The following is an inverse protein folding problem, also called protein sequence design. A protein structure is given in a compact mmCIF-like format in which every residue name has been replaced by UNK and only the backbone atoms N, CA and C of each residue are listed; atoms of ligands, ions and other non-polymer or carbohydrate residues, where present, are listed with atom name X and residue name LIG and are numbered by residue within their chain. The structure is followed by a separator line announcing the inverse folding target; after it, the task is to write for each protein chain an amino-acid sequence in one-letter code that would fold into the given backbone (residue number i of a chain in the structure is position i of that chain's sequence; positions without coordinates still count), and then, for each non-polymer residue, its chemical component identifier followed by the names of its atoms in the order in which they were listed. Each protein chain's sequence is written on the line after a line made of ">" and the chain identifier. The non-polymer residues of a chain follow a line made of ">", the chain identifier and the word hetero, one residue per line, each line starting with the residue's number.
data_IF_815031660596
#
_entry.id   IF_815031660596
#
_cell.length_a   1.000
_cell.length_b   1.000
_cell.length_c   1.000
_cell.angle_alpha   90.00
_cell.angle_beta   90.00
_cell.angle_gamma   90.00
#
_symmetry.space_group_name_H-M   'P 1'
#
loop_
_entity.id
_entity.type
_entity.pdbx_description
1 polymer ?
#
# COMPACT_ATOMS: atom_id res chain seq x y z
N UNK A 1 7.71 -15.27 27.76
CA UNK A 1 7.24 -15.49 26.50
C UNK A 1 8.03 -14.73 25.42
N UNK A 2 9.37 -15.31 24.91
CA UNK A 2 10.01 -14.53 23.66
C UNK A 2 9.03 -14.24 22.90
N UNK A 3 8.55 -12.64 22.45
CA UNK A 3 7.93 -12.54 21.70
C UNK A 3 8.91 -12.24 20.32
N UNK A 4 9.34 -13.32 19.29
CA UNK A 4 9.50 -13.23 18.29
C UNK A 4 8.78 -12.12 17.25
N UNK A 5 9.38 -11.41 16.99
CA UNK A 5 9.00 -9.77 16.19
C UNK A 5 9.44 -10.72 14.60
N UNK A 6 8.77 -10.88 14.09
CA UNK A 6 9.53 -11.45 12.79
C UNK A 6 9.24 -10.14 12.02
N UNK A 7 10.41 -9.69 11.29
CA UNK A 7 10.09 -8.36 10.33
C UNK A 7 10.25 -9.06 8.85
N UNK A 8 9.34 -8.94 8.15
CA UNK A 8 9.48 -9.07 6.66
C UNK A 8 9.91 -7.82 6.06
N UNK A 9 10.92 -8.29 5.29
CA UNK A 9 11.33 -7.11 4.17
C UNK A 9 11.36 -8.19 2.98
N UNK A 10 11.53 -6.86 1.75
CA UNK A 10 11.22 -7.62 0.26
C UNK A 10 12.06 -8.55 0.27
N UNK A 11 12.26 -9.37 -0.78
CA UNK A 11 13.41 -10.43 -1.48
C UNK A 11 13.71 -9.36 -2.44
N UNK A 12 14.40 -8.82 -2.56
CA UNK A 12 15.43 -8.36 -3.56
C UNK A 12 16.65 -9.42 -3.98
N UNK A 13 17.13 -9.51 -5.10
CA UNK A 13 18.14 -10.23 -5.87
C UNK A 13 19.24 -10.08 -4.76
N UNK A 14 19.35 -9.07 -4.03
CA UNK A 14 20.98 -9.90 -2.96
C UNK A 14 20.69 -10.50 -2.06
N UNK A 15 19.06 -10.29 -1.29
CA UNK A 15 18.85 -11.32 -0.28
C UNK A 15 18.52 -12.98 -1.06
N UNK A 16 18.07 -13.03 -2.33
CA UNK A 16 18.15 -14.39 -3.13
C UNK A 16 20.04 -14.50 -2.98
N UNK A 17 20.40 -13.97 -3.63
CA UNK A 17 22.41 -14.29 -3.64
C UNK A 17 22.22 -14.65 -2.60
N UNK A 18 22.30 -14.26 -1.46
CA UNK A 18 22.69 -14.22 0.24
C UNK A 18 22.36 -15.68 0.51
N UNK A 19 20.72 -16.08 0.38
CA UNK A 19 20.31 -17.47 0.82
C UNK A 19 21.14 -18.52 0.01
N UNK A 20 21.50 -17.97 -1.34
CA UNK A 20 22.18 -18.93 -1.88
C UNK A 20 23.75 -19.60 -1.69
N UNK A 21 24.28 -18.55 -1.34
CA UNK A 21 25.56 -18.31 -0.90
C UNK A 21 25.61 -19.02 0.70
N UNK A 22 24.63 -18.79 1.41
CA UNK A 22 24.50 -19.27 2.74
C UNK A 22 24.81 -20.66 3.07
N UNK A 23 23.77 -21.20 1.65
CA UNK A 23 23.12 -22.78 1.83
C UNK A 23 24.88 -23.40 0.85
N UNK A 24 25.41 -22.97 0.01
CA UNK A 24 26.99 -23.46 -0.76
C UNK A 24 27.77 -23.44 0.46
N UNK A 25 27.52 -22.61 1.40
CA UNK A 25 28.93 -22.72 2.25
C UNK A 25 28.57 -23.78 3.51
N UNK A 26 27.16 -24.05 3.84
CA UNK A 26 27.07 -25.40 4.42
C UNK A 26 26.66 -26.66 3.52
N UNK A 27 27.58 -26.37 2.30
CA UNK A 27 27.58 -27.77 1.56
C UNK A 27 26.30 -28.61 0.80
N UNK A 28 25.32 -26.96 0.64
CA UNK A 28 24.05 -27.56 0.03
C UNK A 28 24.23 -27.15 -1.34
N UNK A 29 24.04 -27.61 -2.66
CA UNK A 29 24.23 -27.13 -4.04
C UNK A 29 23.07 -26.57 -4.45
N UNK A 30 22.91 -25.67 -3.74
CA UNK A 30 21.74 -24.71 -4.45
C UNK A 30 22.12 -23.30 -5.07
N UNK A 31 21.98 -23.02 -5.95
CA UNK A 31 21.70 -21.67 -7.05
C UNK A 31 20.02 -20.86 -6.53
N UNK A 32 20.51 -19.66 -7.32
CA UNK A 32 19.58 -18.37 -6.89
C UNK A 32 18.51 -18.89 -7.82
N UNK A 33 18.60 -19.59 -8.95
CA UNK A 33 17.79 -19.79 -9.78
C UNK A 33 16.36 -20.70 -8.82
N UNK A 34 17.31 -22.12 -8.44
CA UNK A 34 16.38 -23.13 -7.33
C UNK A 34 15.26 -22.17 -5.93
N UNK A 35 16.41 -21.29 -5.79
CA UNK A 35 16.03 -20.60 -4.29
C UNK A 35 14.12 -19.89 -5.15
N UNK A 36 14.50 -18.79 -5.95
CA UNK A 36 13.65 -18.20 -6.82
C UNK A 36 12.26 -19.04 -7.65
N UNK A 37 12.46 -20.46 -8.27
CA UNK A 37 11.56 -21.69 -8.40
C UNK A 37 10.99 -21.89 -7.53
N UNK A 38 11.15 -21.91 -6.16
CA UNK A 38 10.57 -22.21 -4.90
C UNK A 38 9.83 -21.51 -4.40
N UNK A 39 9.92 -19.89 -4.18
CA UNK A 39 9.71 -19.03 -3.76
C UNK A 39 8.85 -18.44 -4.49
N UNK A 40 8.60 -18.60 -5.95
CA UNK A 40 7.55 -18.13 -6.48
C UNK A 40 6.73 -19.30 -7.13
N UNK A 41 6.69 -20.41 -6.51
CA UNK A 41 6.00 -21.33 -6.56
C UNK A 41 4.89 -21.12 -5.38
N UNK A 42 3.88 -22.12 -5.46
CA UNK A 42 2.44 -22.43 -4.89
C UNK A 42 2.53 -22.82 -3.65
N UNK A 43 4.12 -23.55 -3.15
CA UNK A 43 4.58 -23.86 -2.00
C UNK A 43 5.25 -23.17 -0.60
N UNK A 44 5.13 -21.50 -1.39
CA UNK A 44 5.42 -20.90 -0.45
C UNK A 44 4.14 -19.65 -0.06
N UNK A 45 3.44 -19.59 1.27
CA UNK A 45 2.28 -19.19 1.01
C UNK A 45 2.67 -17.24 0.36
N UNK A 46 1.31 -17.05 0.02
CA UNK A 46 1.28 -15.50 -0.20
C UNK A 46 1.01 -14.97 1.33
N UNK A 47 2.17 -13.86 1.46
CA UNK A 47 2.16 -12.79 2.59
C UNK A 47 1.30 -11.42 2.46
N UNK A 48 0.15 -11.02 2.84
CA UNK A 48 -0.08 -9.79 2.57
C UNK A 48 -0.24 -9.10 4.06
N UNK A 49 1.42 -8.04 3.35
CA UNK A 49 1.50 -7.23 5.24
C UNK A 49 0.47 -6.44 5.32
N UNK A 50 -0.64 -5.51 4.52
CA UNK A 50 -1.34 -4.79 4.85
C UNK A 50 -2.79 -5.92 5.64
N UNK A 51 -2.99 -7.08 5.56
CA UNK A 51 -4.00 -7.97 6.04
C UNK A 51 -2.96 -8.58 7.32
N UNK A 52 -2.30 -8.43 7.41
CA UNK A 52 -1.42 -8.71 8.63
C UNK A 52 -1.38 -7.89 9.75
N UNK A 53 -1.21 -6.36 9.02
CA UNK A 53 -1.00 -5.01 10.31
C UNK A 53 -2.65 -5.18 10.56
N UNK A 54 -3.45 -5.37 9.69
CA UNK A 54 -4.90 -5.39 10.03
C UNK A 54 -5.56 -6.62 11.17
N UNK A 55 -5.26 -7.55 10.89
CA UNK A 55 -5.63 -8.64 11.66
C UNK A 55 -4.89 -8.37 13.25
N UNK A 56 -3.64 -7.81 13.36
CA UNK A 56 -3.19 -7.62 14.74
C UNK A 56 -3.75 -6.47 15.32
N UNK A 57 -4.61 -5.53 14.91
CA UNK A 57 -5.20 -4.52 15.37
C UNK A 57 -6.05 -4.95 16.99
N UNK A 58 -6.27 -4.37 18.06
CA UNK A 58 -6.63 -4.53 18.80
C UNK A 58 -8.38 -4.43 18.26
N UNK A 59 -9.33 -5.25 19.33
CA UNK A 59 -10.61 -5.63 18.83
C UNK A 59 -11.11 -3.55 18.81
N UNK A 60 -12.24 -3.27 18.21
CA UNK A 60 -12.94 -2.22 18.22
C UNK A 60 -13.52 -1.64 19.31
N UNK A 61 -13.05 -0.77 19.92
CA UNK A 61 -13.60 -0.31 20.73
C UNK A 61 -14.70 1.26 20.81
N UNK A 62 -15.63 0.86 19.82
CA UNK A 62 -17.22 2.09 19.13
C UNK A 62 -16.42 3.30 18.66
N UNK A 63 -15.14 3.79 19.12
CA UNK A 63 -14.72 5.36 18.22
C UNK A 63 -14.43 4.77 16.64
N UNK A 64 -14.76 5.66 16.19
CA UNK A 64 -15.27 5.76 14.77
C UNK A 64 -13.92 6.71 13.97
N UNK A 65 -12.87 6.03 14.11
CA UNK A 65 -11.37 7.33 14.08
C UNK A 65 -11.63 7.67 12.42
N UNK A 66 -11.87 7.19 11.31
CA UNK A 66 -12.45 7.49 10.16
C UNK A 66 -13.07 8.65 10.12
N UNK A 67 -14.02 8.90 10.82
CA UNK A 67 -14.45 10.19 10.66
C UNK A 67 -14.00 10.60 11.36
N UNK A 68 -13.30 10.52 12.61
CA UNK A 68 -12.42 11.95 13.02
C UNK A 68 -11.18 12.38 12.47
N UNK A 69 -10.68 11.48 11.56
CA UNK A 69 -9.41 11.92 10.43
C UNK A 69 -10.36 12.65 9.52
N UNK A 70 -11.62 12.26 9.00
CA UNK A 70 -12.02 13.36 7.50
C UNK A 70 -12.27 14.36 8.69
N UNK A 71 -13.02 14.77 9.83
CA UNK A 71 -13.29 15.54 10.55
C UNK A 71 -12.30 16.82 10.75
N UNK A 72 -10.75 16.01 10.40
CA UNK A 72 -9.37 17.05 10.60
C UNK A 72 -9.36 17.73 9.28
N UNK A 73 -9.87 17.36 8.46
CA UNK A 73 -9.99 18.20 6.88
C UNK A 73 -10.58 19.58 7.10
N UNK A 74 -10.62 20.66 6.84
CA UNK A 74 -11.66 22.13 6.89
C UNK A 74 -12.15 21.91 5.64
N UNK A 75 -13.13 21.12 5.35
CA UNK A 75 -14.00 21.10 4.46
C UNK A 75 -15.61 21.61 3.93
N UNK A 76 -15.70 22.65 3.19
CA UNK A 76 -17.44 22.99 3.01
C UNK A 76 -18.26 22.29 2.15
N UNK A 77 -18.14 21.29 2.05
CA UNK A 77 -18.67 19.93 1.89
C UNK A 77 -19.22 18.86 2.63
N UNK A 78 -20.90 19.43 2.77
CA UNK A 78 -21.61 18.43 4.32
C UNK A 78 -21.47 17.13 4.16
N UNK A 79 -21.16 16.49 2.94
CA UNK A 79 -21.18 15.04 2.74
C UNK A 79 -19.47 14.32 2.60
N UNK A 80 -18.70 15.37 3.34
CA UNK A 80 -17.33 15.20 3.11
C UNK A 80 -17.13 13.60 3.81
N UNK A 81 -17.21 13.82 5.52
CA UNK A 81 -17.24 12.82 6.53
C UNK A 81 -17.58 11.42 6.11
N UNK A 82 -18.37 11.53 5.47
CA UNK A 82 -19.19 10.25 5.25
C UNK A 82 -18.90 9.39 3.35
N UNK A 83 -18.33 10.70 3.08
CA UNK A 83 -18.21 9.87 1.31
C UNK A 83 -16.87 9.18 1.52
N UNK A 84 -15.63 9.83 2.73
CA UNK A 84 -14.56 9.81 3.13
C UNK A 84 -14.62 8.26 3.99
N UNK A 85 -15.83 8.60 4.88
CA UNK A 85 -15.36 7.19 5.37
C UNK A 85 -15.97 5.62 4.38
N UNK A 86 -16.72 6.05 3.60
CA UNK A 86 -17.15 5.19 2.67
C UNK A 86 -15.77 4.50 1.93
N UNK A 87 -15.16 5.69 1.50
CA UNK A 87 -13.98 5.46 0.10
C UNK A 87 -12.77 4.64 1.21
N UNK A 88 -12.77 5.36 2.36
CA UNK A 88 -11.88 4.38 3.34
C UNK A 88 -12.05 2.79 3.58
N UNK A 89 -13.19 2.65 3.79
CA UNK A 89 -13.92 1.39 4.14
C UNK A 89 -13.61 0.41 2.68
N UNK A 90 -13.54 0.89 1.78
CA UNK A 90 -13.43 0.36 0.42
C UNK A 90 -12.13 -0.03 -0.09
N UNK A 91 -11.19 1.42 0.39
CA UNK A 91 -9.59 0.78 0.32
C UNK A 91 -9.37 -0.60 1.00
N UNK A 92 -9.71 -0.34 2.46
CA UNK A 92 -9.34 -1.15 3.54
C UNK A 92 -9.85 -2.93 2.65
N UNK A 93 -11.31 -2.85 2.45
CA UNK A 93 -11.64 -3.89 1.45
C UNK A 93 -10.74 -4.56 0.42
N UNK A 94 -10.37 -3.61 -0.16
CA UNK A 94 -8.89 -3.96 -1.28
C UNK A 94 -8.09 -4.41 -0.87
N UNK A 95 -7.43 -3.91 0.50
CA UNK A 95 -6.01 -4.41 0.86
C UNK A 95 -5.86 -5.60 1.52
N UNK A 96 -7.56 -6.00 1.78
CA UNK A 96 -8.06 -7.57 2.41
C UNK A 96 -8.09 -8.60 0.88
N UNK A 97 -8.27 -7.70 -0.05
CA UNK A 97 -8.77 -8.90 -1.37
C UNK A 97 -9.64 -9.27 -1.64
N UNK A 98 -11.04 -8.84 -0.30
CA UNK A 98 -12.33 -9.41 -0.94
C UNK A 98 -12.98 -8.72 -1.72
N UNK A 99 -12.59 -7.14 -2.34
CA UNK A 99 -13.31 -7.11 -3.68
C UNK A 99 -12.47 -7.22 -4.72
N UNK A 100 -12.15 -8.35 -5.58
CA UNK A 100 -11.41 -8.24 -6.76
C UNK A 100 -11.66 -8.33 -7.63
N UNK A 101 -13.53 -8.02 -7.72
CA UNK A 101 -13.95 -7.70 -9.24
C UNK A 101 -14.21 -6.14 -9.61
N UNK A 102 -14.05 -5.38 -8.50
CA UNK A 102 -14.69 -3.84 -8.73
C UNK A 102 -13.39 -3.32 -7.60
N UNK A 103 -12.51 -2.13 -8.41
CA UNK A 103 -11.68 -1.17 -7.79
C UNK A 103 -12.79 -0.23 -7.48
N UNK A 104 -11.98 0.48 -6.53
CA UNK A 104 -12.51 2.03 -5.48
C UNK A 104 -12.97 3.10 -7.33
N UNK A 105 -14.36 3.32 -7.58
CA UNK A 105 -14.57 3.92 -8.92
C UNK A 105 -14.25 5.64 -8.48
N UNK A 106 -14.76 5.98 -7.19
CA UNK A 106 -14.11 6.93 -6.80
C UNK A 106 -12.73 7.18 -6.00
N UNK A 107 -12.15 8.70 -5.72
CA UNK A 107 -11.22 8.80 -5.06
C UNK A 107 -11.41 10.08 -4.53
N UNK A 108 -11.76 10.51 -3.23
CA UNK A 108 -11.01 12.56 -2.65
C UNK A 108 -10.11 12.81 -3.75
N UNK A 109 -10.90 13.60 -3.69
CA UNK A 109 -9.84 15.32 -4.46
C UNK A 109 -10.13 16.39 -3.20
N UNK A 110 -9.02 16.12 -2.83
CA UNK A 110 -8.52 17.37 -2.02
C UNK A 110 -7.85 18.76 -2.84
N UNK A 111 -8.48 20.10 -3.01
CA UNK A 111 -8.47 21.30 -3.43
C UNK A 111 -8.21 22.09 -2.21
N UNK A 112 -7.16 22.82 -2.43
CA UNK A 112 -6.59 24.27 -1.57
C UNK A 112 -5.20 24.66 -1.55
N UNK A 113 -5.27 25.98 -1.13
CA UNK A 113 -3.92 26.65 -1.51
C UNK A 113 -2.69 25.76 -1.52
N UNK A 114 -1.78 26.02 -1.68
CA UNK A 114 -0.43 25.65 -1.70
C UNK A 114 0.15 26.00 0.03
N UNK A 115 0.85 24.65 0.55
CA UNK A 115 1.09 24.57 1.53
C UNK A 115 -0.17 24.54 2.75
N UNK A 116 -0.92 24.27 2.74
CA UNK A 116 -2.38 23.27 3.15
C UNK A 116 -2.15 22.24 3.39
N UNK A 117 -1.36 21.66 3.41
CA UNK A 117 -1.17 19.98 4.21
C UNK A 117 -1.44 18.98 3.69
N UNK A 118 -1.84 19.00 2.40
CA UNK A 118 -2.84 18.44 1.71
C UNK A 118 -1.91 16.83 1.93
N UNK A 119 -0.89 16.86 1.19
CA UNK A 119 -0.20 15.57 0.49
C UNK A 119 0.47 15.18 2.31
N UNK A 120 0.34 15.42 3.31
CA UNK A 120 0.52 15.29 4.55
C UNK A 120 -0.60 14.79 4.76
N UNK A 121 -1.95 15.15 5.35
CA UNK A 121 -2.89 14.80 5.22
C UNK A 121 -3.14 12.80 4.44
N UNK A 122 -2.88 12.86 3.35
CA UNK A 122 -2.85 11.92 2.33
C UNK A 122 -1.52 10.98 3.21
N UNK A 123 -0.47 10.93 3.14
CA UNK A 123 0.30 10.10 3.68
C UNK A 123 -0.17 9.76 5.11
N UNK A 124 -0.41 10.84 5.45
CA UNK A 124 -0.70 10.30 7.24
C UNK A 124 -2.17 9.17 7.28
N UNK A 125 -2.83 8.75 6.11
CA UNK A 125 -4.07 8.00 5.90
C UNK A 125 -3.00 6.53 6.32
N UNK A 126 -2.02 6.49 5.56
CA UNK A 126 -1.14 4.86 5.93
C UNK A 126 -1.02 4.89 7.00
N UNK A 127 -0.67 3.88 7.66
CA UNK A 127 -0.11 3.48 9.05
C UNK A 127 1.50 3.66 8.85
N UNK A 128 1.83 3.99 9.99
CA UNK A 128 3.51 4.51 10.08
C UNK A 128 4.68 3.18 9.46
N UNK A 129 4.10 2.06 9.86
CA UNK A 129 4.81 0.78 9.67
C UNK A 129 4.65 0.23 8.12
N UNK A 130 3.37 1.01 7.91
CA UNK A 130 3.04 0.35 6.27
C UNK A 130 3.31 1.59 5.32
N UNK A 131 4.07 2.45 5.47
CA UNK A 131 4.25 3.86 4.82
C UNK A 131 5.09 3.51 3.34
N UNK A 132 5.37 2.01 3.49
CA UNK A 132 6.35 1.57 2.59
C UNK A 132 5.38 1.14 1.25
N UNK A 133 4.07 0.75 1.54
CA UNK A 133 3.45 0.96 0.78
C UNK A 133 2.71 2.36 -0.11
N UNK A 134 3.10 3.85 0.70
CA UNK A 134 2.25 4.94 0.08
C UNK A 134 3.31 5.30 -0.93
N UNK A 135 3.07 6.01 -2.04
CA UNK A 135 3.76 6.73 -3.11
C UNK A 135 3.08 8.20 -3.46
N UNK A 136 3.55 9.07 -3.31
CA UNK A 136 3.23 10.43 -4.11
C UNK A 136 3.77 10.75 -5.40
N UNK A 137 4.69 9.83 -5.84
CA UNK A 137 5.92 9.86 -6.93
C UNK A 137 5.44 8.81 -8.10
N UNK A 138 4.54 9.11 -8.70
CA UNK A 138 4.26 8.38 -9.89
C UNK A 138 4.69 8.78 -11.23
N UNK A 139 5.10 7.95 -11.82
CA UNK A 139 5.16 8.85 -13.45
C UNK A 139 4.38 7.79 -14.63
N UNK A 140 3.41 9.04 -15.06
CA UNK A 140 2.60 8.86 -16.16
C UNK A 140 3.06 8.46 -17.22
N UNK A 141 4.38 8.82 -17.46
CA UNK A 141 5.13 8.94 -19.09
C UNK A 141 5.03 7.19 -19.90
N UNK A 142 5.27 6.89 -18.70
CA UNK A 142 5.20 5.36 -18.87
C UNK A 142 4.02 4.28 -18.56
N UNK A 143 3.03 3.76 -19.41
CA UNK A 143 1.92 3.35 -18.99
C UNK A 143 2.38 1.90 -18.23
N UNK A 144 3.11 1.18 -19.03
CA UNK A 144 3.94 -0.25 -18.27
C UNK A 144 4.69 0.10 -16.83
N UNK A 145 5.53 1.14 -16.43
CA UNK A 145 5.66 1.27 -14.99
C UNK A 145 4.68 2.21 -14.28
N UNK A 146 3.41 2.87 -14.51
CA UNK A 146 2.24 3.34 -14.08
C UNK A 146 1.55 1.93 -13.26
N UNK A 147 1.60 1.07 -14.19
CA UNK A 147 0.77 -0.04 -13.91
C UNK A 147 1.38 -0.89 -12.81
N UNK A 148 2.61 -1.22 -12.80
CA UNK A 148 3.78 -1.56 -11.81
C UNK A 148 3.57 -0.74 -10.33
N UNK A 149 3.29 0.01 -10.28
CA UNK A 149 2.84 1.34 -9.04
C UNK A 149 1.94 0.80 -8.91
N UNK A 150 0.31 0.24 -9.75
CA UNK A 150 -0.89 -0.12 -8.83
C UNK A 150 -0.63 -1.56 -8.08
N UNK A 151 0.23 -2.04 -8.70
CA UNK A 151 0.64 -3.73 -8.32
C UNK A 151 1.43 -3.44 -6.54
N UNK A 152 2.27 -2.41 -6.61
CA UNK A 152 3.44 -2.36 -5.49
C UNK A 152 2.63 -1.71 -4.33
N UNK A 153 1.68 -0.45 -4.58
CA UNK A 153 1.54 0.49 -3.45
C UNK A 153 0.13 -0.19 -3.05
N UNK A 154 -0.07 0.50 -1.81
CA UNK A 154 -1.63 0.36 -1.36
C UNK A 154 -2.37 1.31 -1.58
N UNK A 155 -1.46 2.54 -1.34
CA UNK A 155 -1.88 4.05 -1.66
C UNK A 155 -1.40 4.87 -2.74
N UNK A 156 -1.98 5.84 -3.85
CA UNK A 156 -1.04 6.39 -4.38
C UNK A 156 -1.75 7.55 -4.54
N UNK A 157 -0.95 8.48 -3.99
CA UNK A 157 -1.55 10.21 -3.94
C UNK A 157 -0.69 10.68 -5.53
N UNK A 158 -1.64 11.11 -5.63
CA UNK A 158 -1.23 11.62 -7.42
C UNK A 158 -1.83 13.12 -6.93
N UNK A 159 -0.36 13.96 -6.95
CA UNK A 159 0.17 15.60 -6.49
C UNK A 159 -0.09 16.06 -7.55
N UNK A 160 -0.59 17.59 -7.80
CA UNK A 160 -0.65 18.48 -9.10
C UNK A 160 -1.35 17.67 -10.30
N UNK A 161 -2.33 17.12 -10.19
CA UNK A 161 -3.01 16.40 -11.05
C UNK A 161 -3.69 16.97 -12.33
N UNK A 162 -3.75 18.60 -12.17
CA UNK A 162 -3.91 19.39 -13.06
C UNK A 162 -2.59 19.43 -14.12
N UNK A 163 -1.33 19.22 -14.23
CA UNK A 163 -0.19 19.22 -14.82
C UNK A 163 -0.22 17.56 -15.79
N UNK A 164 -1.02 16.66 -14.95
CA UNK A 164 -1.21 15.16 -16.03
C UNK A 164 -1.99 15.55 -16.92
N UNK A 165 -1.10 15.36 -18.16
CA UNK A 165 -1.82 15.46 -19.70
C UNK A 165 -3.08 14.95 -19.98
N UNK A 166 -3.94 15.41 -21.04
CA UNK A 166 -5.13 14.91 -21.15
C UNK A 166 -4.93 13.89 -21.31
N UNK A 167 -3.88 13.29 -22.88
CA UNK A 167 -3.53 11.94 -23.26
C UNK A 167 -3.06 11.13 -21.85
N UNK A 168 -2.99 11.17 -21.07
CA UNK A 168 -2.45 10.90 -19.51
C UNK A 168 -3.73 9.96 -18.67
N UNK A 169 -5.00 11.11 -18.62
CA UNK A 169 -6.03 11.13 -18.07
C UNK A 169 -6.98 9.63 -18.67
N UNK A 170 -6.52 9.06 -19.88
CA UNK A 170 -7.36 8.45 -20.30
C UNK A 170 -7.26 6.86 -20.49
#
# INVERSE_FOLDING_TARGET
>A
RLSFRFRFNPLDKRALNSIALDAQMEGIPLWDRDISRYIYSNRVPVFNPLEDFLYRLPGWDGKDRIRELAATVPCRNPYWTDLFHRWFLNMVSHWRGYDKKYANSVSPLLVGAQGTRKSTFCRSIMPPSERSYYTDSIDFSRKKDAELYLNRFALINIDEFDQVSSTQQG
#
